data_IF_703778135174
#
_entry.id   IF_703778135174
#
_cell.length_a   1.000
_cell.length_b   1.000
_cell.length_c   1.000
_cell.angle_alpha   90.00
_cell.angle_beta   90.00
_cell.angle_gamma   90.00
#
_symmetry.space_group_name_H-M   'P 1'
#
loop_
_entity.id
_entity.type
_entity.pdbx_description
1 polymer ?
#
# COMPACT_ATOMS: atom_id res chain seq x y z
N UNK A 1 -18.02 20.31 7.12
CA UNK A 1 -17.51 20.37 5.73
C UNK A 1 -18.20 19.66 4.68
N UNK A 2 -18.96 20.36 4.04
CA UNK A 2 -19.10 19.58 2.72
C UNK A 2 -18.84 17.57 2.11
N UNK A 3 -17.62 17.61 2.87
CA UNK A 3 -16.59 16.23 1.56
C UNK A 3 -15.85 15.86 2.97
N UNK A 4 -16.37 15.53 4.25
CA UNK A 4 -15.85 15.10 5.43
C UNK A 4 -15.81 13.51 5.29
N UNK A 5 -16.46 12.84 4.53
CA UNK A 5 -16.48 11.47 3.97
C UNK A 5 -15.64 10.82 2.75
N UNK A 6 -14.69 10.73 2.66
CA UNK A 6 -14.56 10.09 1.04
C UNK A 6 -14.44 8.32 0.98
N UNK A 7 -15.05 7.80 0.17
CA UNK A 7 -14.79 6.73 -0.25
C UNK A 7 -14.15 6.20 -1.05
N UNK A 8 -13.39 5.24 -0.93
CA UNK A 8 -12.02 4.66 -1.68
C UNK A 8 -12.22 2.97 -2.63
N UNK A 9 -12.19 3.18 -3.49
CA UNK A 9 -12.84 1.74 -3.43
C UNK A 9 -11.54 0.98 -4.12
N UNK A 10 -11.36 -0.62 -3.90
CA UNK A 10 -10.22 -0.80 -4.08
C UNK A 10 -9.38 -1.28 -2.95
N UNK A 11 -8.81 -1.58 -2.00
CA UNK A 11 -7.81 -2.23 -1.00
C UNK A 11 -6.27 -3.14 -1.79
N UNK A 12 -5.79 -1.98 -2.66
CA UNK A 12 -4.81 -2.65 -3.01
C UNK A 12 -3.89 -1.73 -3.02
N UNK A 13 -2.85 -1.66 -3.53
CA UNK A 13 -1.25 -0.40 -3.35
C UNK A 13 -1.97 1.27 -3.23
N UNK A 14 -2.71 1.21 -4.10
CA UNK A 14 -2.74 2.76 -4.57
C UNK A 14 -3.70 3.01 -3.90
N UNK A 15 -5.14 2.06 -3.51
CA UNK A 15 -5.92 2.80 -2.25
C UNK A 15 -5.65 2.40 -1.27
N UNK A 16 -4.45 1.56 -0.48
CA UNK A 16 -4.38 1.51 0.46
C UNK A 16 -3.69 2.58 0.66
N UNK A 17 -2.65 3.14 -0.15
CA UNK A 17 -2.07 4.40 0.59
C UNK A 17 -3.09 5.85 0.27
N UNK A 18 -3.49 5.77 -0.76
CA UNK A 18 -4.74 6.76 -0.53
C UNK A 18 -5.43 7.30 0.69
N UNK A 19 -6.17 5.79 0.73
CA UNK A 19 -7.03 5.74 2.00
C UNK A 19 -6.31 6.35 3.65
N UNK A 20 -4.88 5.76 3.36
CA UNK A 20 -4.16 6.41 4.81
C UNK A 20 -3.70 7.30 4.84
N UNK A 21 -3.55 8.06 3.79
CA UNK A 21 -2.73 9.58 3.70
C UNK A 21 -4.38 10.60 3.63
N UNK A 22 -5.37 10.43 3.48
CA UNK A 22 -6.76 10.42 3.75
C UNK A 22 -6.76 10.86 5.36
N UNK A 23 -6.90 10.03 5.74
CA UNK A 23 -7.22 9.23 6.79
C UNK A 23 -5.98 10.43 8.11
N UNK A 24 -5.18 10.42 7.39
CA UNK A 24 -4.20 11.40 8.68
C UNK A 24 -4.35 12.70 8.45
N UNK A 25 -4.85 13.14 7.02
CA UNK A 25 -5.34 14.68 6.94
C UNK A 25 -7.16 14.50 7.41
N UNK A 26 -7.51 14.28 8.10
CA UNK A 26 -8.01 14.23 9.19
C UNK A 26 -9.64 13.91 8.38
N UNK A 27 -9.68 13.43 7.24
CA UNK A 27 -11.06 12.82 6.55
C UNK A 27 -11.53 11.51 6.70
N UNK A 28 -12.61 10.83 7.21
CA UNK A 28 -13.18 9.99 7.27
C UNK A 28 -13.33 9.23 6.23
N UNK A 29 -12.78 7.91 5.96
CA UNK A 29 -12.67 7.68 4.83
C UNK A 29 -13.09 5.99 5.02
N UNK A 30 -14.20 5.46 4.28
CA UNK A 30 -14.55 4.31 3.62
C UNK A 30 -13.54 3.60 2.56
N UNK A 31 -13.04 2.35 2.95
CA UNK A 31 -12.21 1.85 1.77
C UNK A 31 -13.11 0.52 1.49
N UNK A 32 -13.33 0.31 0.38
CA UNK A 32 -14.44 -1.16 -0.44
C UNK A 32 -13.60 -1.74 -1.24
N UNK A 33 -13.53 -3.35 -0.05
CA UNK A 33 -12.69 -4.03 -1.27
C UNK A 33 -13.78 -5.28 -1.32
N UNK A 34 -13.65 -5.84 -2.57
CA UNK A 34 -14.32 -6.84 -2.96
C UNK A 34 -13.87 -8.39 -2.07
N UNK A 35 -12.45 -8.32 -2.02
CA UNK A 35 -12.64 -9.93 -1.49
C UNK A 35 -12.55 -9.67 0.34
N UNK A 36 -12.97 -10.96 0.35
CA UNK A 36 -13.37 -11.64 0.35
C UNK A 36 -14.44 -12.45 -0.51
N UNK A 37 -15.57 -11.55 -0.28
CA UNK A 37 -16.31 -12.21 -1.27
C UNK A 37 -16.34 -12.21 -2.68
N UNK A 38 -15.51 -11.66 -3.34
CA UNK A 38 -15.59 -11.59 -4.90
C UNK A 38 -13.60 -11.41 -5.33
N UNK A 39 -13.33 -12.11 -5.95
CA UNK A 39 -11.95 -12.29 -6.07
C UNK A 39 -10.96 -12.37 -7.57
N UNK A 40 -10.02 -12.00 -7.48
CA UNK A 40 -9.51 -12.87 -9.03
C UNK A 40 -8.94 -13.79 -9.60
N UNK A 41 -8.47 -14.11 -10.55
CA UNK A 41 -7.62 -15.07 -10.85
C UNK A 41 -5.76 -14.41 -10.38
N UNK A 42 -5.89 -13.43 -10.38
CA UNK A 42 -4.47 -12.66 -9.89
C UNK A 42 -4.47 -12.62 -8.80
N UNK A 43 -5.19 -12.78 -7.74
CA UNK A 43 -5.31 -12.51 -6.60
C UNK A 43 -4.97 -13.94 -5.72
N UNK A 44 -4.36 -14.01 -4.36
CA UNK A 44 -4.47 -15.42 -4.20
C UNK A 44 -4.64 -15.41 -2.14
N UNK A 45 -4.81 -13.94 -1.77
CA UNK A 45 -5.26 -13.99 -0.54
C UNK A 45 -6.17 -12.76 -0.47
N UNK A 46 -6.89 -12.67 0.78
CA UNK A 46 -7.53 -11.73 1.08
C UNK A 46 -7.22 -10.68 1.81
N UNK A 47 -5.60 -10.55 1.95
CA UNK A 47 -4.93 -9.27 2.51
C UNK A 47 -5.17 -8.38 1.25
N UNK A 48 -5.12 -6.72 2.20
CA UNK A 48 -5.09 -5.79 1.36
C UNK A 48 -3.51 -5.46 0.94
N UNK A 49 -3.22 -4.77 0.25
CA UNK A 49 -2.05 -4.46 -0.46
C UNK A 49 -1.22 -5.65 -1.00
N UNK A 50 -1.93 -6.57 -1.94
CA UNK A 50 -1.79 -8.29 -1.75
C UNK A 50 -0.91 -7.58 -3.66
N UNK A 51 0.70 -8.23 -3.46
CA UNK A 51 1.76 -8.10 -4.73
C UNK A 51 1.26 -8.76 -5.63
N UNK A 52 0.57 -9.17 -6.76
CA UNK A 52 -0.17 -10.36 -7.45
C UNK A 52 0.87 -10.79 -8.63
N UNK A 53 1.61 -9.68 -9.16
CA UNK A 53 2.44 -10.46 -10.03
C UNK A 53 4.09 -10.72 -9.31
N UNK A 54 4.99 -10.13 -8.39
CA UNK A 54 6.29 -10.43 -7.80
C UNK A 54 6.27 -9.69 -6.30
N UNK A 55 7.58 -10.46 -5.62
CA UNK A 55 7.54 -9.47 -4.49
C UNK A 55 8.25 -8.65 -4.36
N UNK A 56 8.57 -7.49 -5.97
CA UNK A 56 9.76 -7.00 -6.10
C UNK A 56 8.62 -5.62 -5.99
N UNK A 57 9.11 -4.26 -5.49
CA UNK A 57 8.98 -2.68 -6.47
C UNK A 57 10.40 -2.05 -7.19
N UNK A 58 11.09 -3.23 -7.68
CA UNK A 58 12.16 -2.94 -8.41
C UNK A 58 13.05 -2.11 -8.05
N UNK A 59 13.83 -1.64 -9.07
CA UNK A 59 15.17 -0.77 -8.54
C UNK A 59 15.03 0.07 -7.30
N UNK A 60 15.68 0.25 -6.66
CA UNK A 60 16.08 1.59 -5.54
C UNK A 60 16.96 2.40 -6.04
N UNK A 61 17.77 2.47 -7.07
CA UNK A 61 18.76 2.98 -7.50
C UNK A 61 18.38 4.69 -7.99
N UNK A 62 18.56 5.84 -7.58
CA UNK A 62 18.22 7.13 -7.89
C UNK A 62 18.24 7.31 -9.77
N UNK A 63 19.13 6.68 -10.24
CA UNK A 63 19.55 6.91 -11.74
C UNK A 63 18.67 6.13 -12.51
N UNK A 64 17.73 5.34 -11.85
CA UNK A 64 17.06 4.85 -12.71
C UNK A 64 15.14 5.41 -12.42
N UNK A 65 14.40 5.16 -13.63
CA UNK A 65 13.24 5.47 -13.45
C UNK A 65 12.35 4.79 -11.99
N UNK A 66 12.60 3.76 -11.79
CA UNK A 66 11.77 3.44 -10.44
C UNK A 66 12.38 3.66 -9.36
N UNK A 67 13.42 4.08 -9.05
CA UNK A 67 14.56 4.26 -8.08
C UNK A 67 13.95 5.41 -8.01
N UNK A 68 13.91 6.65 -8.87
CA UNK A 68 13.60 8.14 -8.98
C UNK A 68 12.12 8.25 -8.26
N UNK A 69 11.12 7.25 -8.75
CA UNK A 69 9.71 7.61 -8.58
C UNK A 69 9.90 7.13 -6.89
N UNK A 70 10.58 6.04 -6.42
CA UNK A 70 10.38 5.41 -4.96
C UNK A 70 11.00 6.91 -3.83
N UNK A 71 11.99 7.31 -4.62
CA UNK A 71 12.48 8.78 -3.90
C UNK A 71 11.66 9.49 -3.39
N UNK A 72 11.11 9.70 -4.76
CA UNK A 72 9.87 11.15 -4.21
C UNK A 72 8.93 10.94 -4.03
N UNK A 73 8.00 9.54 -3.74
CA UNK A 73 7.17 9.15 -2.89
C UNK A 73 8.12 8.79 -1.73
N UNK A 74 8.76 8.82 -1.29
CA UNK A 74 9.63 8.71 -0.06
C UNK A 74 9.28 9.94 0.82
N UNK A 75 9.68 11.38 -0.05
CA UNK A 75 10.19 12.17 0.10
C UNK A 75 8.41 13.03 0.50
N UNK A 76 7.39 12.54 -0.11
CA UNK A 76 6.19 12.51 -0.06
C UNK A 76 5.40 11.96 1.02
N UNK A 77 6.10 11.18 2.05
CA UNK A 77 5.45 10.39 2.86
C UNK A 77 4.77 8.94 2.15
N UNK A 78 5.02 8.45 1.97
CA UNK A 78 4.12 7.34 1.19
C UNK A 78 4.72 6.26 2.60
N UNK A 79 3.45 5.88 3.03
CA UNK A 79 3.55 4.48 4.47
C UNK A 79 3.77 3.24 3.89
N UNK A 80 3.59 3.20 2.47
CA UNK A 80 3.36 1.58 1.75
C UNK A 80 5.20 1.73 1.65
N UNK A 81 5.76 2.35 1.12
CA UNK A 81 7.01 2.23 1.10
C UNK A 81 7.87 2.11 2.38
N UNK A 82 7.21 3.00 3.28
CA UNK A 82 8.09 2.51 4.93
C UNK A 82 7.51 1.25 5.27
N UNK A 83 6.57 0.54 5.02
CA UNK A 83 6.30 -0.92 5.18
C UNK A 83 6.68 -1.82 4.22
N UNK A 84 7.36 -1.35 2.91
CA UNK A 84 7.46 -2.28 2.50
C UNK A 84 9.35 -2.42 2.52
N UNK A 85 9.72 -1.00 3.03
CA UNK A 85 11.07 -1.11 3.84
C UNK A 85 11.37 -2.03 4.37
N UNK A 86 10.03 -1.75 5.37
CA UNK A 86 10.37 -3.06 6.95
C UNK A 86 10.20 -4.69 6.57
N UNK A 87 9.71 -4.89 5.54
CA UNK A 87 9.78 -6.22 5.14
C UNK A 87 10.27 -6.63 4.22
N UNK A 88 11.33 -5.80 4.07
CA UNK A 88 12.42 -5.72 2.53
C UNK A 88 12.92 -7.57 2.93
N UNK A 89 13.51 -8.12 1.92
CA UNK A 89 14.52 -9.22 2.55
C UNK A 89 15.68 -9.14 1.09
N UNK A 90 16.61 -9.41 1.42
CA UNK A 90 17.68 -9.37 0.23
C UNK A 90 17.41 -9.81 -0.95
N UNK A 91 17.78 -8.82 -1.78
CA UNK A 91 17.34 -8.95 -3.77
C UNK A 91 18.31 -7.41 -3.77
N UNK A 92 19.80 -7.53 -3.60
CA UNK A 92 20.59 -6.79 -3.97
C UNK A 92 20.30 -5.18 -4.50
N UNK A 93 20.05 -4.39 -5.65
CA UNK A 93 19.56 -3.11 -5.75
C UNK A 93 18.24 -3.17 -5.94
N UNK A 94 17.64 -3.96 -5.84
CA UNK A 94 16.03 -3.94 -6.01
C UNK A 94 15.38 -3.85 -4.39
N UNK A 95 14.11 -3.79 -3.98
CA UNK A 95 13.40 -3.71 -3.14
C UNK A 95 12.48 -4.46 -3.25
N UNK A 96 12.97 -5.89 -2.74
CA UNK A 96 11.75 -6.91 -2.57
C UNK A 96 11.31 -7.23 -1.00
N UNK A 97 10.47 -7.95 -1.12
CA UNK A 97 9.57 -7.44 0.02
C UNK A 97 8.43 -9.06 0.43
N UNK A 98 9.20 -9.77 1.71
CA UNK A 98 8.01 -10.59 1.92
C UNK A 98 6.65 -10.29 2.07
N UNK A 99 5.71 -11.13 1.43
CA UNK A 99 4.60 -10.50 0.80
C UNK A 99 3.46 -10.30 1.88
N UNK A 100 4.03 -11.29 2.30
CA UNK A 100 2.63 -11.58 3.76
C UNK A 100 2.82 -10.61 5.06
N UNK A 101 4.25 -10.42 5.24
CA UNK A 101 4.71 -9.28 5.87
C UNK A 101 4.66 -8.27 5.36
N UNK A 102 4.49 -7.79 4.00
CA UNK A 102 4.57 -6.32 3.58
C UNK A 102 2.88 -6.21 3.59
N UNK A 103 2.02 -7.28 3.72
CA UNK A 103 0.44 -6.84 3.87
C UNK A 103 -0.23 -6.69 4.98
N UNK A 104 0.33 -7.42 5.83
CA UNK A 104 0.55 -7.40 7.54
C UNK A 104 0.84 -6.20 7.82
N UNK A 105 1.55 -5.42 7.46
CA UNK A 105 2.16 -4.17 7.93
C UNK A 105 1.17 -2.97 7.66
N UNK A 106 0.89 -3.04 6.39
CA UNK A 106 -0.12 -2.19 5.54
C UNK A 106 -1.62 -2.16 6.03
N UNK A 107 -1.71 -3.34 6.44
CA UNK A 107 -3.30 -4.06 7.53
C UNK A 107 -3.09 -2.90 8.98
N UNK A 108 -2.19 -3.51 9.50
CA UNK A 108 -1.71 -2.27 10.62
C UNK A 108 -2.22 -0.87 10.51
N UNK A 109 -1.32 -0.34 9.39
CA UNK A 109 -1.10 0.96 9.12
C UNK A 109 -2.93 1.22 9.17
N UNK A 110 -3.20 0.70 8.57
CA UNK A 110 -5.07 1.17 7.93
C UNK A 110 -5.86 0.95 8.71
N UNK A 111 -5.70 -0.41 10.17
CA UNK A 111 -6.10 -0.17 11.42
C UNK A 111 -6.33 0.78 12.38
N UNK A 112 -5.05 1.33 12.33
CA UNK A 112 -4.50 2.76 13.66
C UNK A 112 -4.73 4.03 13.08
N UNK A 113 -5.44 3.75 11.32
CA UNK A 113 -5.78 5.12 10.89
C UNK A 113 -7.95 5.00 11.09
N UNK A 114 -7.86 6.32 10.77
CA UNK A 114 -9.87 6.33 11.00
C UNK A 114 -10.38 6.36 9.82
N UNK A 115 -9.99 4.68 9.08
CA UNK A 115 -10.83 3.93 8.01
C UNK A 115 -11.59 3.36 8.35
N UNK A 116 -12.90 3.42 7.57
CA UNK A 116 -13.87 1.76 7.39
C UNK A 116 -14.00 1.23 6.50
N UNK A 117 -13.23 -0.31 6.58
CA UNK A 117 -13.92 -1.47 5.42
C UNK A 117 -15.20 -1.96 5.43
#
# INVERSE_FOLDING_TARGET
>A
MLFDQVTVIGGGLAGSECAIQLADRGFAVKLCEMRPQVSSPAHHTDHLAELVCSNSFKSTRPDSAAGLLKAELERMGSVLLDCAHRAAVPAGGALAVDRVTFSELVEAEVALSLIHI
#
